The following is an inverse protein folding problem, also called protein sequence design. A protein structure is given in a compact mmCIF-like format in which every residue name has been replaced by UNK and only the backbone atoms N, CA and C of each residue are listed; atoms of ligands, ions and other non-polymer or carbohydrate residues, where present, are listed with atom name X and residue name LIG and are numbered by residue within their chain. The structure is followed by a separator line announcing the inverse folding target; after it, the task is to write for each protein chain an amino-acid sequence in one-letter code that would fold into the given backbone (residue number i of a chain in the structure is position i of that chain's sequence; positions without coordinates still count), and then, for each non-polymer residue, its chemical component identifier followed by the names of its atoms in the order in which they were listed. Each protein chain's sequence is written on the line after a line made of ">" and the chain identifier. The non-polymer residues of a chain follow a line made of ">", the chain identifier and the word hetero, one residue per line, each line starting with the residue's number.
data_IF_859200752217
#
_entry.id   IF_859200752217
#
_cell.length_a   1.000
_cell.length_b   1.000
_cell.length_c   1.000
_cell.angle_alpha   90.00
_cell.angle_beta   90.00
_cell.angle_gamma   90.00
#
_symmetry.space_group_name_H-M   'P 1'
#
loop_
_entity.id
_entity.type
_entity.pdbx_description
1 polymer ?
#
# COMPACT_ATOMS: atom_id res chain seq x y z
N UNK A 1 21.98 0.08 -46.59
CA UNK A 1 21.35 0.50 -45.24
C UNK A 1 21.61 1.12 -44.39
N UNK A 2 23.44 0.97 -44.02
CA UNK A 2 24.04 1.78 -42.62
C UNK A 2 23.67 2.69 -42.78
N UNK A 3 23.02 3.86 -43.44
CA UNK A 3 22.78 5.17 -42.99
C UNK A 3 22.06 5.96 -42.19
N UNK A 4 21.14 4.90 -41.46
CA UNK A 4 20.08 5.64 -40.90
C UNK A 4 20.37 5.39 -39.22
N UNK A 5 21.55 4.76 -38.77
CA UNK A 5 22.04 4.51 -37.47
C UNK A 5 22.64 5.55 -36.81
N UNK A 6 23.26 6.56 -37.45
CA UNK A 6 24.49 7.30 -36.72
C UNK A 6 23.40 8.68 -36.25
N UNK A 7 22.24 9.17 -36.98
CA UNK A 7 21.84 9.98 -36.22
C UNK A 7 20.90 9.90 -34.77
N UNK A 8 20.10 8.71 -35.05
CA UNK A 8 19.03 8.35 -33.38
C UNK A 8 20.19 8.09 -32.08
N UNK A 9 21.53 7.95 -32.05
CA UNK A 9 21.98 7.79 -31.02
C UNK A 9 22.72 9.21 -30.39
N UNK A 10 22.79 10.37 -30.86
CA UNK A 10 23.50 11.72 -30.43
C UNK A 10 22.03 12.53 -30.12
N UNK A 11 20.76 12.09 -30.52
CA UNK A 11 19.42 12.87 -29.88
C UNK A 11 19.48 12.11 -28.57
N UNK A 12 19.52 10.87 -28.24
CA UNK A 12 19.20 10.28 -27.15
C UNK A 12 19.93 10.69 -25.76
N UNK A 13 21.36 11.31 -26.25
CA UNK A 13 22.97 11.38 -25.47
C UNK A 13 22.45 12.74 -24.84
N UNK A 14 21.83 13.59 -25.87
CA UNK A 14 22.24 14.73 -25.49
C UNK A 14 20.60 15.05 -24.53
N UNK A 15 19.53 14.71 -24.76
CA UNK A 15 18.42 14.44 -23.54
C UNK A 15 18.55 14.24 -22.22
N UNK A 16 19.74 13.32 -21.89
CA UNK A 16 19.81 12.58 -20.59
C UNK A 16 21.01 13.57 -20.38
N UNK A 17 21.49 14.87 -20.56
CA UNK A 17 22.35 15.46 -20.13
C UNK A 17 21.71 16.85 -19.63
N UNK A 18 20.50 17.05 -20.77
CA UNK A 18 20.03 18.35 -19.89
C UNK A 18 19.06 17.50 -18.62
N UNK A 19 18.66 16.58 -18.80
CA UNK A 19 17.45 16.26 -17.82
C UNK A 19 18.46 15.90 -16.47
N UNK A 20 20.23 15.58 -16.29
CA UNK A 20 20.45 15.41 -15.36
C UNK A 20 21.11 16.61 -14.72
N UNK A 21 21.27 17.80 -15.76
CA UNK A 21 21.88 19.10 -14.99
C UNK A 21 20.23 19.60 -14.08
N UNK A 22 19.34 20.02 -14.87
CA UNK A 22 18.29 19.99 -13.50
C UNK A 22 17.66 19.33 -12.34
N UNK A 23 17.99 18.44 -12.20
CA UNK A 23 18.23 17.23 -11.39
C UNK A 23 19.06 17.76 -9.72
N UNK A 24 20.30 18.78 -9.90
CA UNK A 24 21.21 18.89 -9.04
C UNK A 24 20.54 20.32 -8.13
N UNK A 25 19.83 20.92 -8.47
CA UNK A 25 19.70 22.75 -7.71
C UNK A 25 18.37 22.34 -6.78
N UNK A 26 17.78 21.24 -6.88
CA UNK A 26 16.17 21.33 -6.08
C UNK A 26 16.77 20.30 -4.96
N UNK A 27 17.58 20.49 -4.17
CA UNK A 27 17.29 19.83 -2.54
C UNK A 27 17.88 20.56 -1.84
N UNK A 28 16.78 21.54 -1.56
CA UNK A 28 16.58 22.24 0.16
C UNK A 28 16.60 21.21 1.16
N UNK A 29 17.77 20.76 1.65
CA UNK A 29 18.00 20.15 3.23
C UNK A 29 18.00 21.15 3.81
N UNK A 30 16.84 20.93 4.69
CA UNK A 30 16.54 21.21 6.26
C UNK A 30 15.25 21.49 6.69
N UNK A 31 14.55 20.50 6.74
CA UNK A 31 13.39 20.85 7.49
C UNK A 31 12.83 21.43 9.16
N UNK A 32 12.64 22.48 9.80
CA UNK A 32 13.14 22.77 11.05
C UNK A 32 11.96 21.92 11.90
N UNK A 33 12.24 21.73 12.98
CA UNK A 33 11.24 20.75 14.12
C UNK A 33 10.29 21.68 14.14
N UNK A 34 9.17 20.35 14.26
CA UNK A 34 8.04 21.25 14.73
C UNK A 34 7.78 21.50 16.27
N UNK A 35 7.49 22.74 16.58
CA UNK A 35 7.40 22.77 17.36
C UNK A 35 5.66 23.06 18.01
N UNK A 36 5.24 23.36 19.23
CA UNK A 36 3.77 23.63 19.21
C UNK A 36 3.43 24.61 19.04
N UNK A 37 4.66 25.84 18.94
CA UNK A 37 3.97 27.47 18.91
C UNK A 37 3.59 27.40 17.04
N UNK A 38 4.85 26.67 16.38
CA UNK A 38 4.99 26.45 14.81
C UNK A 38 3.46 26.10 14.56
N UNK A 39 3.01 25.02 15.49
CA UNK A 39 1.66 24.37 14.91
C UNK A 39 0.22 25.40 14.93
N UNK A 40 0.73 26.23 16.32
CA UNK A 40 -0.52 26.99 16.63
C UNK A 40 -0.37 27.79 15.76
N UNK A 41 0.41 28.40 15.02
CA UNK A 41 0.52 29.57 14.16
C UNK A 41 -0.07 28.98 12.76
N UNK A 42 0.33 27.63 12.39
CA UNK A 42 0.13 26.79 11.00
C UNK A 42 -1.80 26.50 11.22
N UNK A 43 -1.81 26.12 12.25
CA UNK A 43 -3.46 26.10 12.71
C UNK A 43 -4.35 27.57 11.74
N UNK A 44 -3.93 28.57 12.24
CA UNK A 44 -4.79 29.49 11.99
C UNK A 44 -4.34 29.38 10.21
N UNK A 45 -3.65 29.01 9.56
CA UNK A 45 -3.90 28.93 8.26
C UNK A 45 -4.35 27.75 7.31
N UNK A 46 -4.91 26.97 8.44
CA UNK A 46 -5.73 25.47 7.89
C UNK A 46 -6.49 26.06 6.98
N UNK A 47 -7.08 27.42 7.35
CA UNK A 47 -7.81 27.94 6.06
C UNK A 47 -7.22 28.14 4.62
N UNK A 48 -7.40 26.84 3.86
CA UNK A 48 -6.86 26.58 2.09
C UNK A 48 -6.90 27.68 1.25
N UNK A 49 -7.63 29.02 1.58
CA UNK A 49 -7.71 30.05 0.65
C UNK A 49 -7.80 31.65 2.11
N UNK A 50 -7.40 32.84 1.60
CA UNK A 50 -7.14 33.65 2.06
C UNK A 50 -8.32 34.43 2.57
N UNK A 51 -7.72 35.88 3.03
CA UNK A 51 -9.39 36.74 3.68
C UNK A 51 -9.99 36.80 2.64
N UNK A 52 -11.45 36.40 2.68
CA UNK A 52 -12.65 36.86 1.58
C UNK A 52 -12.68 35.39 1.21
N UNK A 53 -11.82 34.32 0.94
CA UNK A 53 -12.38 33.13 0.29
C UNK A 53 -13.43 32.31 0.90
N UNK A 54 -14.58 32.04 0.04
CA UNK A 54 -15.43 31.15 0.21
C UNK A 54 -15.33 30.21 1.18
N UNK A 55 -15.85 30.28 2.33
CA UNK A 55 -15.98 29.21 3.45
C UNK A 55 -16.01 27.93 2.32
N UNK A 56 -15.59 26.42 2.39
CA UNK A 56 -16.36 25.86 1.78
C UNK A 56 -17.49 25.19 2.69
N UNK A 57 -18.74 25.47 2.26
CA UNK A 57 -19.77 25.28 2.52
C UNK A 57 -20.26 23.95 3.37
N UNK A 58 -19.77 23.01 2.96
CA UNK A 58 -19.83 21.68 3.32
C UNK A 58 -19.00 20.77 3.54
N UNK A 59 -18.58 20.24 4.57
CA UNK A 59 -18.02 19.32 5.33
C UNK A 59 -18.02 17.86 4.51
N UNK A 60 -17.23 17.40 3.57
CA UNK A 60 -16.95 15.85 3.01
C UNK A 60 -17.33 15.00 3.86
N UNK A 61 -18.41 14.67 4.43
CA UNK A 61 -18.64 13.20 5.09
C UNK A 61 -17.74 12.18 4.50
N UNK A 62 -16.41 11.55 5.14
CA UNK A 62 -15.92 10.32 4.89
C UNK A 62 -17.03 9.22 5.41
N UNK A 63 -17.42 8.95 3.89
CA UNK A 63 -18.19 7.53 4.49
C UNK A 63 -17.54 6.49 4.76
N UNK A 64 -17.55 6.04 6.45
CA UNK A 64 -16.67 5.17 6.92
C UNK A 64 -17.17 3.86 6.07
N UNK A 65 -16.21 3.40 4.99
CA UNK A 65 -17.05 2.27 4.49
C UNK A 65 -16.62 0.85 5.82
N UNK A 66 -17.69 0.37 5.90
CA UNK A 66 -16.78 -0.21 6.88
C UNK A 66 -15.90 -1.68 6.51
N UNK A 67 -15.23 -1.62 7.22
CA UNK A 67 -13.73 -2.33 7.62
C UNK A 67 -13.80 -3.61 6.30
N UNK A 68 -14.36 -4.25 6.64
CA UNK A 68 -14.44 -5.12 5.48
C UNK A 68 -14.21 -4.59 4.23
N UNK A 69 -15.40 -3.91 3.95
CA UNK A 69 -14.92 -3.01 2.02
C UNK A 69 -13.57 -2.59 1.86
N UNK A 70 -12.70 -2.35 2.96
CA UNK A 70 -11.45 -1.75 3.09
C UNK A 70 -10.45 -2.82 2.25
N UNK A 71 -10.88 -3.90 3.43
CA UNK A 71 -9.99 -4.99 3.71
C UNK A 71 -10.35 -5.71 1.70
N UNK A 72 -11.25 -5.93 1.73
CA UNK A 72 -11.67 -6.46 0.00
C UNK A 72 -11.11 -5.31 -0.72
N UNK A 73 -11.07 -3.83 -0.86
CA UNK A 73 -10.52 -3.17 -1.85
C UNK A 73 -8.76 -3.59 -2.18
N UNK A 74 -8.19 -3.65 -0.37
CA UNK A 74 -6.64 -3.95 -0.62
C UNK A 74 -6.25 -4.88 -0.66
N UNK A 75 -6.91 -6.36 -0.77
CA UNK A 75 -6.80 -7.25 -1.20
C UNK A 75 -6.59 -7.94 -2.63
N UNK A 76 -7.94 -6.92 -3.30
CA UNK A 76 -7.81 -6.55 -4.48
C UNK A 76 -6.47 -6.42 -5.47
N UNK A 77 -6.06 -5.08 -5.06
CA UNK A 77 -4.80 -4.40 -5.11
C UNK A 77 -3.63 -5.26 -5.16
N UNK A 78 -3.16 -6.00 -4.39
CA UNK A 78 -2.46 -7.03 -3.89
C UNK A 78 -2.62 -8.05 -4.78
N UNK A 79 -3.15 -8.15 -6.13
CA UNK A 79 -3.33 -8.81 -6.63
C UNK A 79 -3.86 -10.67 -6.32
N UNK A 80 -4.58 -10.29 -5.07
CA UNK A 80 -5.09 -12.03 -4.38
C UNK A 80 -6.12 -12.36 -5.14
N UNK A 81 -6.01 -13.67 -5.69
CA UNK A 81 -7.27 -14.60 -6.34
C UNK A 81 -7.54 -15.28 -5.36
N UNK A 82 -9.24 -15.56 -5.43
CA UNK A 82 -9.93 -16.43 -4.68
C UNK A 82 -9.25 -17.61 -4.84
N UNK A 83 -8.93 -18.86 -4.22
CA UNK A 83 -8.36 -20.12 -4.60
C UNK A 83 -9.43 -21.05 -4.17
N UNK A 84 -9.49 -22.40 -5.20
CA UNK A 84 -10.48 -22.84 -4.54
C UNK A 84 -10.93 -23.42 -3.40
N UNK A 85 -12.23 -24.13 -2.90
CA UNK A 85 -12.39 -24.51 -1.79
C UNK A 85 -11.38 -25.64 -1.70
N UNK A 86 -10.24 -25.21 -0.82
CA UNK A 86 -9.95 -26.03 0.60
C UNK A 86 -10.46 -26.77 1.42
N UNK A 87 -9.72 -27.89 1.43
CA UNK A 87 -10.97 -28.74 2.93
C UNK A 87 -10.24 -28.14 4.23
N UNK A 88 -8.79 -28.06 4.49
CA UNK A 88 -8.07 -27.91 5.50
C UNK A 88 -7.13 -26.28 5.25
N UNK A 89 -6.89 -25.45 6.31
CA UNK A 89 -5.76 -24.76 6.35
C UNK A 89 -4.93 -25.23 8.34
N UNK A 90 -3.86 -25.15 8.18
CA UNK A 90 -3.15 -25.70 9.13
C UNK A 90 -1.72 -24.61 9.82
N UNK A 91 -2.15 -23.60 10.83
CA UNK A 91 -0.81 -22.66 11.37
C UNK A 91 -0.24 -22.99 12.57
N UNK A 92 0.74 -23.87 12.20
CA UNK A 92 1.73 -24.32 13.25
C UNK A 92 2.43 -22.86 14.19
N UNK A 93 2.28 -22.64 15.38
CA UNK A 93 2.75 -21.92 16.01
C UNK A 93 4.13 -22.67 17.03
N UNK A 94 4.86 -21.37 17.38
CA UNK A 94 5.99 -21.88 18.49
C UNK A 94 5.93 -22.61 19.43
N UNK A 95 4.60 -22.63 20.40
CA UNK A 95 4.15 -22.76 21.48
C UNK A 95 3.63 -24.88 21.21
N UNK A 96 3.89 -25.32 20.20
CA UNK A 96 3.36 -26.45 20.12
C UNK A 96 1.85 -26.38 19.83
N UNK A 97 1.11 -25.53 20.03
CA UNK A 97 -0.35 -25.50 19.29
C UNK A 97 -0.32 -25.10 18.44
N UNK A 98 -1.69 -25.50 17.63
CA UNK A 98 -1.85 -25.44 15.98
C UNK A 98 -3.08 -24.38 15.65
N UNK A 99 -2.86 -23.61 14.66
CA UNK A 99 -4.48 -23.15 14.03
C UNK A 99 -4.98 -23.97 13.04
N UNK A 100 -6.47 -24.74 13.45
CA UNK A 100 -6.83 -25.73 12.76
C UNK A 100 -8.43 -24.93 12.20
N UNK A 101 -7.84 -24.76 10.10
CA UNK A 101 -9.70 -24.15 10.09
C UNK A 101 -9.96 -25.32 9.04
N UNK A 102 -11.09 -25.82 9.62
CA UNK A 102 -12.26 -26.55 8.80
C UNK A 102 -12.89 -25.25 7.45
N UNK A 103 -12.92 -26.24 6.59
CA UNK A 103 -13.24 -25.30 5.11
C UNK A 103 -13.24 -23.79 4.86
N UNK A 104 -11.77 -23.31 5.27
CA UNK A 104 -11.70 -21.97 5.05
C UNK A 104 -11.74 -21.35 3.89
N UNK A 105 -12.66 -19.96 3.60
CA UNK A 105 -12.07 -19.11 2.85
C UNK A 105 -10.64 -18.90 2.12
N UNK A 106 -9.63 -19.43 1.32
CA UNK A 106 -8.57 -18.66 0.75
C UNK A 106 -8.83 -17.92 -0.20
N UNK A 107 -7.83 -16.85 -0.13
CA UNK A 107 -7.38 -15.90 -1.21
C UNK A 107 -5.75 -16.50 -0.84
N UNK A 108 -5.24 -16.09 -2.48
CA UNK A 108 -4.18 -16.54 -2.38
C UNK A 108 -3.49 -15.62 -3.67
N UNK A 109 -1.97 -15.37 -3.53
CA UNK A 109 -1.01 -14.71 -4.62
C UNK A 109 -0.13 -15.20 -5.04
N UNK A 110 -0.12 -16.45 -5.88
CA UNK A 110 1.17 -16.97 -6.28
C UNK A 110 2.31 -16.62 -6.38
N UNK A 111 2.41 -15.60 -7.34
CA UNK A 111 3.39 -14.74 -7.84
C UNK A 111 3.82 -13.70 -6.32
N UNK A 112 2.89 -13.76 -5.80
CA UNK A 112 3.71 -12.71 -4.04
C UNK A 112 3.72 -13.51 -2.64
N UNK A 113 3.63 -15.24 -2.91
CA UNK A 113 3.14 -15.95 -1.92
C UNK A 113 2.74 -15.54 -0.38
N UNK A 114 1.70 -14.81 -0.50
CA UNK A 114 0.62 -14.29 -0.04
C UNK A 114 -0.63 -15.04 -0.22
N UNK A 115 -0.87 -15.95 1.25
CA UNK A 115 -1.94 -16.19 1.26
C UNK A 115 -3.66 -15.62 2.36
N UNK A 116 -3.87 -15.21 2.13
CA UNK A 116 -4.78 -14.61 2.88
C UNK A 116 -6.49 -15.82 3.25
N UNK A 117 -6.66 -16.37 4.73
CA UNK A 117 -7.40 -17.27 4.98
C UNK A 117 -8.37 -16.66 5.79
N UNK A 118 -9.51 -16.98 5.84
CA UNK A 118 -10.75 -16.19 6.31
C UNK A 118 -11.55 -17.47 6.78
N UNK A 119 -12.08 -17.74 7.85
CA UNK A 119 -12.99 -18.64 8.65
C UNK A 119 -13.05 -18.77 10.17
N UNK A 120 -13.86 -19.48 10.83
CA UNK A 120 -13.72 -20.04 12.14
C UNK A 120 -12.38 -21.12 12.39
N UNK A 121 -11.61 -20.91 13.52
CA UNK A 121 -10.42 -21.69 13.67
C UNK A 121 -10.67 -22.38 14.57
N UNK A 122 -10.18 -23.39 15.08
CA UNK A 122 -9.41 -23.90 16.33
C UNK A 122 -8.55 -24.48 16.72
N UNK A 123 -7.79 -24.19 17.99
CA UNK A 123 -6.85 -24.75 18.88
C UNK A 123 -6.87 -25.98 19.53
N UNK A 124 -5.79 -26.53 18.32
CA UNK A 124 -5.53 -28.11 18.66
C UNK A 124 -4.21 -28.10 19.22
N UNK A 125 -3.69 -29.29 19.70
CA UNK A 125 -2.23 -29.46 19.89
C UNK A 125 -1.71 -30.36 18.46
N UNK A 126 -0.91 -29.62 18.48
CA UNK A 126 0.55 -29.84 17.04
C UNK A 126 0.28 -32.15 16.93
N UNK A 127 0.33 -32.57 18.41
CA UNK A 127 0.18 -33.96 18.19
C UNK A 127 -1.13 -34.74 17.18
N UNK A 128 -1.96 -34.16 17.82
CA UNK A 128 -3.71 -34.21 17.58
C UNK A 128 -3.76 -34.07 16.02
N UNK A 129 -3.36 -33.52 15.05
CA UNK A 129 -3.22 -33.31 13.79
C UNK A 129 -2.13 -33.76 13.24
N UNK A 130 -1.20 -34.48 13.26
CA UNK A 130 0.08 -34.70 12.48
C UNK A 130 -0.70 -36.53 12.17
N UNK A 131 -1.20 -36.33 11.71
CA UNK A 131 -1.60 -37.51 10.60
C UNK A 131 -1.05 -37.81 9.22
#
# INVERSE_FOLDING_TARGET
>A
MLFNVFSFSHFIIFFIVIVCAQASWFYPEFMPNITQETLRKRAEFVRTGGRGSIRRTVKAAHRNTGDEKKVQSVLKRLGVTPFNEIDEAIFYRQDGSVYYFDKPKVQASMQSHCFVVSGPYDVKEASEIAQ
#
